data_IF_305636313316
#
_entry.id   IF_305636313316
#
_cell.length_a   1.000
_cell.length_b   1.000
_cell.length_c   1.000
_cell.angle_alpha   90.00
_cell.angle_beta   90.00
_cell.angle_gamma   90.00
#
_symmetry.space_group_name_H-M   'P 1'
#
loop_
_entity.id
_entity.type
_entity.pdbx_description
1 polymer ?
#
# COMPACT_ATOMS: atom_id res chain seq x y z
N UNK A 1 -14.35 15.02 12.10
CA UNK A 1 -14.36 13.19 11.79
C UNK A 1 -15.72 12.65 12.90
N UNK A 2 -15.62 12.60 13.76
CA UNK A 2 -16.93 12.00 15.00
C UNK A 2 -18.01 12.16 14.24
N UNK A 3 -18.37 13.80 13.69
CA UNK A 3 -19.90 13.58 13.95
C UNK A 3 -20.33 13.47 12.35
N UNK A 4 -19.41 12.81 11.09
CA UNK A 4 -19.54 12.49 9.82
C UNK A 4 -19.64 10.87 10.01
N UNK A 5 -18.91 10.34 11.32
CA UNK A 5 -18.41 9.01 11.49
C UNK A 5 -20.19 8.68 11.92
N UNK A 6 -20.71 9.48 12.97
CA UNK A 6 -21.84 9.27 13.76
C UNK A 6 -23.00 9.80 12.20
N UNK A 7 -23.14 10.77 11.38
CA UNK A 7 -23.98 11.09 10.98
C UNK A 7 -23.99 9.43 9.47
N UNK A 8 -22.82 8.68 9.00
CA UNK A 8 -22.57 8.13 8.46
C UNK A 8 -23.51 6.41 9.26
N UNK A 9 -22.93 6.12 10.19
CA UNK A 9 -23.77 4.93 11.14
C UNK A 9 -25.46 5.42 11.27
N UNK A 10 -25.30 6.36 11.86
CA UNK A 10 -26.95 6.97 11.96
C UNK A 10 -27.81 6.97 10.64
N UNK A 11 -27.53 7.47 9.41
CA UNK A 11 -28.19 7.56 8.39
C UNK A 11 -28.00 6.55 7.41
N UNK A 12 -26.84 5.76 7.39
CA UNK A 12 -26.38 4.74 6.11
C UNK A 12 -26.99 3.36 6.80
N UNK A 13 -27.08 2.84 8.05
CA UNK A 13 -27.07 2.12 8.66
C UNK A 13 -28.31 1.78 9.61
N UNK A 14 -29.25 2.64 9.53
CA UNK A 14 -30.18 3.33 10.44
C UNK A 14 -30.19 3.06 11.55
N UNK A 15 -28.91 2.89 12.50
CA UNK A 15 -29.05 2.82 14.00
C UNK A 15 -29.54 3.68 14.63
N UNK A 16 -29.71 3.38 15.67
CA UNK A 16 -30.28 3.94 16.78
C UNK A 16 -29.05 4.77 18.01
N UNK A 17 -28.45 3.74 17.79
CA UNK A 17 -26.65 4.20 18.39
C UNK A 17 -26.19 4.22 17.41
N UNK A 18 -25.71 5.09 16.55
CA UNK A 18 -24.84 5.52 15.72
C UNK A 18 -23.93 6.43 16.46
N UNK A 19 -24.42 7.53 17.06
CA UNK A 19 -23.37 7.91 17.90
C UNK A 19 -22.57 7.57 19.14
N UNK A 20 -23.07 6.19 19.61
CA UNK A 20 -22.57 5.58 20.62
C UNK A 20 -21.86 5.15 20.72
N UNK A 21 -22.01 4.35 19.45
CA UNK A 21 -21.09 3.34 18.12
C UNK A 21 -19.39 4.02 17.78
N UNK A 22 -19.98 5.45 17.12
CA UNK A 22 -18.77 6.36 16.49
C UNK A 22 -17.93 6.85 17.85
N UNK A 23 -18.35 7.17 19.06
CA UNK A 23 -17.61 7.75 20.21
C UNK A 23 -16.84 6.47 20.83
N UNK A 24 -17.00 5.04 20.34
CA UNK A 24 -16.44 3.81 21.43
C UNK A 24 -15.47 3.62 20.25
N UNK A 25 -15.74 3.88 18.62
CA UNK A 25 -14.26 3.85 17.69
C UNK A 25 -13.76 5.19 17.65
N UNK A 26 -14.16 6.35 17.61
CA UNK A 26 -12.95 7.19 18.22
C UNK A 26 -12.18 7.47 19.17
N UNK A 27 -12.76 7.07 20.38
CA UNK A 27 -12.20 6.62 21.72
C UNK A 27 -11.05 5.50 21.44
N UNK A 28 -11.13 4.06 20.98
CA UNK A 28 -10.32 3.39 20.56
C UNK A 28 -9.42 3.55 19.70
N UNK A 29 -9.35 4.34 18.30
CA UNK A 29 -8.51 4.48 17.44
C UNK A 29 -8.26 6.09 17.27
N UNK A 30 -9.19 6.64 17.42
CA UNK A 30 -8.67 8.04 17.65
C UNK A 30 -9.05 8.78 16.61
N UNK A 31 -8.82 8.37 15.19
CA UNK A 31 -9.67 9.07 14.27
C UNK A 31 -10.08 8.21 12.88
N UNK A 32 -11.11 8.68 12.16
CA UNK A 32 -11.43 7.71 10.81
C UNK A 32 -10.11 7.11 10.09
N UNK A 33 -8.83 8.11 9.50
CA UNK A 33 -8.17 7.32 9.00
C UNK A 33 -7.22 5.62 9.43
N UNK A 34 -7.50 5.85 10.56
CA UNK A 34 -6.71 4.71 11.49
C UNK A 34 -7.51 3.33 11.01
N UNK A 35 -9.24 3.83 11.33
CA UNK A 35 -10.44 2.70 10.70
C UNK A 35 -9.97 1.95 9.64
N UNK A 36 -9.32 3.22 8.48
CA UNK A 36 -9.19 2.49 6.86
C UNK A 36 -8.24 1.31 6.90
N UNK A 37 -7.34 0.94 8.28
CA UNK A 37 -6.50 -0.04 8.33
C UNK A 37 -6.67 -1.23 9.51
N UNK A 38 -7.84 -1.05 9.38
CA UNK A 38 -8.40 -2.45 10.22
C UNK A 38 -8.99 -3.09 9.76
N UNK A 39 -9.33 -4.62 9.59
CA UNK A 39 -9.70 -5.49 9.08
C UNK A 39 -11.14 -5.42 9.75
N UNK A 40 -12.10 -6.78 9.14
CA UNK A 40 -13.62 -6.63 9.80
C UNK A 40 -13.80 -7.15 11.24
N UNK A 41 -12.47 -7.99 11.60
CA UNK A 41 -12.16 -9.17 12.76
C UNK A 41 -11.68 -7.81 13.49
N UNK A 42 -11.30 -6.70 13.69
CA UNK A 42 -10.55 -5.99 14.30
C UNK A 42 -11.35 -4.96 14.96
N UNK A 43 -12.48 -4.22 13.84
CA UNK A 43 -13.80 -3.47 13.89
C UNK A 43 -14.49 -4.26 15.07
N UNK A 44 -14.77 -5.48 14.88
CA UNK A 44 -15.74 -6.08 15.61
C UNK A 44 -15.23 -6.43 17.14
N UNK A 45 -14.01 -6.09 17.72
CA UNK A 45 -13.71 -6.02 19.11
C UNK A 45 -14.13 -4.63 19.56
N UNK A 46 -14.36 -3.89 18.83
CA UNK A 46 -15.19 -2.47 19.58
C UNK A 46 -16.43 -3.01 19.91
N UNK A 47 -16.98 -2.43 21.29
CA UNK A 47 -17.92 -2.60 21.36
C UNK A 47 -19.17 -1.85 20.33
N UNK A 48 -20.59 -2.49 20.72
CA UNK A 48 -21.48 -2.26 19.59
C UNK A 48 -21.62 -2.24 18.66
N UNK A 49 -19.85 -2.66 17.85
CA UNK A 49 -19.58 -2.68 16.51
C UNK A 49 -19.99 -4.41 15.96
N UNK A 50 -21.20 -3.88 15.05
CA UNK A 50 -22.06 -5.44 14.49
C UNK A 50 -21.07 -5.34 13.30
N UNK A 51 -21.17 -7.07 12.50
CA UNK A 51 -21.07 -7.15 11.53
C UNK A 51 -21.88 -6.50 10.16
N UNK A 52 -22.71 -6.06 10.39
CA UNK A 52 -23.07 -4.95 9.64
C UNK A 52 -21.80 -3.76 9.22
N UNK A 53 -21.77 -3.26 10.42
CA UNK A 53 -20.95 -1.82 10.80
C UNK A 53 -19.64 -2.21 10.60
N UNK A 54 -19.60 -3.28 10.90
CA UNK A 54 -17.52 -3.94 10.28
C UNK A 54 -17.40 -3.94 8.75
N UNK A 55 -18.62 -4.86 8.45
CA UNK A 55 -18.64 -4.57 7.07
C UNK A 55 -18.40 -3.40 6.22
N UNK A 56 -19.78 -2.85 6.70
CA UNK A 56 -19.72 -1.34 6.02
C UNK A 56 -18.47 -0.26 5.89
N UNK A 57 -18.20 -0.48 7.18
CA UNK A 57 -16.89 0.71 7.40
C UNK A 57 -15.59 -0.08 6.44
N UNK A 58 -15.37 -1.11 6.74
CA UNK A 58 -14.08 -2.18 5.89
C UNK A 58 -14.59 -1.43 4.08
N UNK A 59 -16.23 -1.77 3.62
CA UNK A 59 -16.25 -1.39 2.39
C UNK A 59 -15.98 0.04 2.29
N UNK A 60 -16.14 1.10 2.62
CA UNK A 60 -15.68 2.33 2.60
C UNK A 60 -14.32 2.59 2.00
N UNK A 61 -13.66 1.69 3.14
CA UNK A 61 -11.94 1.78 2.76
C UNK A 61 -11.94 0.88 1.10
N UNK A 62 -12.69 -0.05 0.68
CA UNK A 62 -12.36 -0.65 -0.58
C UNK A 62 -12.84 0.82 -1.51
N UNK A 63 -13.68 1.08 -1.67
CA UNK A 63 -14.71 2.28 -2.09
C UNK A 63 -13.60 3.53 -2.13
N UNK A 64 -12.87 3.94 -1.04
CA UNK A 64 -11.75 4.94 -1.19
C UNK A 64 -10.53 4.31 -1.39
N UNK A 65 -9.82 3.10 -1.70
CA UNK A 65 -8.88 2.57 -2.08
C UNK A 65 -9.09 2.65 -3.80
N UNK A 66 -10.13 2.00 -4.01
CA UNK A 66 -10.75 2.06 -5.40
C UNK A 66 -10.54 3.27 -5.88
N UNK A 67 -11.03 4.47 -5.79
CA UNK A 67 -10.58 6.09 -6.16
C UNK A 67 -9.77 6.54 -6.38
N UNK A 68 -9.16 5.65 -5.03
CA UNK A 68 -7.34 6.53 -5.27
C UNK A 68 -6.61 6.06 -6.44
N UNK A 69 -6.84 4.59 -6.52
CA UNK A 69 -6.38 3.39 -7.60
C UNK A 69 -6.89 4.75 -9.25
N UNK A 70 -7.93 5.30 -9.45
CA UNK A 70 -8.45 5.50 -10.26
C UNK A 70 -7.84 6.68 -10.19
N UNK A 71 -7.33 7.41 -9.65
CA UNK A 71 -6.27 8.76 -10.35
C UNK A 71 -5.09 7.97 -10.68
N UNK A 72 -4.49 6.54 -10.62
CA UNK A 72 -3.39 6.41 -11.04
C UNK A 72 -3.37 6.51 -12.38
N UNK A 73 -4.44 6.34 -13.07
CA UNK A 73 -5.09 6.12 -14.78
C UNK A 73 -4.22 7.60 -15.58
N UNK A 74 -3.84 8.72 -14.43
CA UNK A 74 -3.12 9.85 -15.15
C UNK A 74 -2.02 9.41 -15.06
N UNK A 75 -0.94 8.77 -13.94
CA UNK A 75 -0.16 8.46 -13.97
C UNK A 75 0.69 7.90 -15.15
N UNK A 76 1.44 7.81 -16.07
CA UNK A 76 1.82 6.60 -17.11
C UNK A 76 3.11 6.23 -17.37
N UNK A 77 3.90 7.79 -16.62
CA UNK A 77 5.60 7.84 -17.22
C UNK A 77 5.94 8.18 -15.87
N UNK A 78 6.76 7.80 -14.96
CA UNK A 78 7.78 8.11 -13.82
C UNK A 78 8.94 8.57 -13.91
N UNK A 79 9.09 10.20 -14.35
CA UNK A 79 10.25 10.73 -14.55
C UNK A 79 10.82 11.17 -13.21
N UNK A 80 10.14 11.34 -12.54
CA UNK A 80 10.63 11.94 -10.87
C UNK A 80 10.32 11.25 -9.90
N UNK A 81 11.18 10.96 -8.57
CA UNK A 81 10.28 10.07 -7.94
C UNK A 81 8.95 10.46 -6.62
N UNK A 82 8.23 11.66 -6.77
CA UNK A 82 7.34 11.78 -6.49
C UNK A 82 6.06 11.49 -6.84
N UNK A 83 6.12 11.24 -8.30
CA UNK A 83 5.30 10.68 -8.83
C UNK A 83 5.54 9.19 -8.58
N UNK A 84 6.52 8.14 -8.36
CA UNK A 84 6.58 6.66 -8.03
C UNK A 84 6.07 6.84 -6.25
N UNK A 85 6.37 7.63 -5.70
CA UNK A 85 6.04 8.00 -4.43
C UNK A 85 4.53 8.48 -4.23
N UNK A 86 3.80 8.98 -5.33
CA UNK A 86 2.57 9.52 -5.12
C UNK A 86 1.80 7.66 -5.88
N UNK A 87 2.15 7.16 -6.62
CA UNK A 87 1.64 6.18 -7.30
C UNK A 87 1.63 4.97 -6.11
N UNK A 88 2.49 4.68 -5.15
CA UNK A 88 3.13 3.85 -4.88
C UNK A 88 1.75 4.08 -3.48
N UNK A 89 1.67 5.28 -3.09
CA UNK A 89 0.62 5.80 -1.93
C UNK A 89 -0.66 5.31 -2.53
N UNK A 90 -0.85 5.54 -3.72
CA UNK A 90 -2.38 5.21 -4.01
C UNK A 90 -2.59 3.40 -4.45
N UNK A 91 -1.64 2.83 -4.99
CA UNK A 91 -1.76 1.39 -5.12
C UNK A 91 -1.70 0.40 -3.62
N UNK A 92 -0.85 0.99 -2.36
CA UNK A 92 -0.82 0.61 -0.88
C UNK A 92 -2.31 1.36 0.09
N UNK A 93 -2.75 2.13 -0.43
CA UNK A 93 -3.48 3.13 0.43
C UNK A 93 -4.06 1.94 1.05
N UNK A 94 -4.67 2.46 2.30
CA UNK A 94 -5.71 1.07 3.62
C UNK A 94 -5.76 -0.05 3.14
N UNK A 95 -4.15 -0.59 3.21
CA UNK A 95 -4.01 -2.68 2.91
C UNK A 95 -4.34 -2.36 4.54
N UNK A 96 -4.98 -3.69 4.61
CA UNK A 96 -4.97 -4.24 6.08
C UNK A 96 -4.11 -5.63 6.55
N UNK A 97 -2.99 -5.20 5.35
CA UNK A 97 -1.73 -6.04 5.89
C UNK A 97 -0.73 -5.75 5.06
N UNK A 98 0.45 -5.95 5.28
CA UNK A 98 1.42 -5.94 4.64
C UNK A 98 1.46 -6.28 2.88
N UNK A 99 2.13 -5.34 2.40
CA UNK A 99 1.59 -6.06 0.80
C UNK A 99 3.08 -5.34 -0.28
N UNK A 100 3.55 -5.80 -1.11
CA UNK A 100 4.51 -5.61 -1.77
C UNK A 100 3.78 -5.66 -3.56
N UNK A 101 4.28 -4.40 -3.98
CA UNK A 101 3.75 -4.11 -5.28
C UNK A 101 5.22 -4.37 -6.17
N UNK A 102 5.14 -4.70 -7.38
CA UNK A 102 6.28 -4.29 -8.21
C UNK A 102 5.36 -3.72 -9.55
N UNK A 103 6.43 -2.75 -10.00
CA UNK A 103 5.80 -1.56 -11.30
C UNK A 103 6.50 -2.30 -12.28
N UNK A 104 6.57 -2.50 -13.32
CA UNK A 104 7.57 -2.64 -14.64
C UNK A 104 7.12 -1.35 -15.42
N UNK A 105 8.30 -1.19 -16.20
CA UNK A 105 8.81 0.39 -16.80
C UNK A 105 9.28 -0.34 -18.08
N UNK A 106 9.19 0.34 -19.45
CA UNK A 106 9.08 0.50 -20.63
C UNK A 106 10.57 1.32 -20.69
N UNK A 107 11.10 1.73 -21.87
CA UNK A 107 12.18 2.27 -21.90
C UNK A 107 12.55 4.12 -21.78
N UNK A 108 11.02 4.46 -22.07
CA UNK A 108 10.58 5.50 -21.82
C UNK A 108 9.79 5.88 -20.48
N UNK A 109 10.32 4.99 -19.02
CA UNK A 109 9.30 4.90 -18.00
C UNK A 109 8.22 5.10 -17.92
N UNK A 110 7.49 4.38 -19.02
CA UNK A 110 6.01 4.35 -18.73
C UNK A 110 6.01 3.14 -18.43
N UNK A 111 4.87 3.10 -18.10
CA UNK A 111 3.57 2.06 -17.35
C UNK A 111 3.60 0.57 -17.88
N UNK A 112 4.19 -0.14 -18.04
CA UNK A 112 3.79 -1.87 -18.35
C UNK A 112 2.45 -2.26 -17.63
N UNK A 113 3.37 -2.54 -16.33
CA UNK A 113 2.45 -2.75 -15.24
C UNK A 113 2.45 -3.14 -13.78
N UNK A 114 1.44 -3.55 -13.28
CA UNK A 114 1.20 -2.71 -12.02
C UNK A 114 0.86 -4.03 -10.50
N UNK A 115 1.75 -4.88 -10.01
CA UNK A 115 1.18 -5.59 -9.61
C UNK A 115 0.89 -6.29 -8.01
N UNK A 116 0.13 -7.10 -7.09
CA UNK A 116 1.06 -7.35 -6.21
C UNK A 116 1.36 -8.47 -6.34
N UNK A 117 2.84 -8.73 -5.78
CA UNK A 117 3.89 -9.93 -5.82
C UNK A 117 3.84 -10.67 -4.13
N UNK A 118 3.35 -10.17 -3.37
CA UNK A 118 3.04 -10.96 -1.84
C UNK A 118 1.88 -10.85 -1.71
N UNK A 119 0.87 -12.05 -1.10
CA UNK A 119 -0.15 -11.95 -0.46
C UNK A 119 -0.15 -12.40 0.99
N UNK A 120 -0.89 -12.20 1.66
CA UNK A 120 -0.60 -12.32 3.41
C UNK A 120 0.72 -12.52 4.15
N UNK A 121 0.65 -12.07 5.29
CA UNK A 121 1.57 -12.05 5.94
C UNK A 121 3.26 -12.10 5.52
N UNK A 122 3.16 -11.10 4.62
CA UNK A 122 4.02 -11.25 3.95
C UNK A 122 5.11 -10.02 4.44
N UNK A 123 6.27 -10.32 4.88
CA UNK A 123 7.73 -9.72 4.74
C UNK A 123 7.96 -9.59 3.18
N UNK A 124 8.86 -8.40 3.00
CA UNK A 124 9.12 -8.57 1.69
C UNK A 124 10.34 -10.08 1.67
N UNK A 125 10.54 -10.76 2.69
CA UNK A 125 10.92 -12.32 2.58
C UNK A 125 9.57 -13.24 1.88
N UNK A 126 8.71 -13.26 1.38
CA UNK A 126 8.11 -13.93 0.80
C UNK A 126 7.61 -14.02 -0.28
N UNK A 127 8.45 -13.00 -1.47
CA UNK A 127 7.96 -13.11 -2.52
C UNK A 127 9.13 -13.56 -3.52
N UNK A 128 8.45 -14.67 -4.16
CA UNK A 128 9.07 -16.07 -5.00
C UNK A 128 9.58 -15.37 -6.05
N UNK A 129 11.00 -15.65 -6.80
CA UNK A 129 11.54 -15.66 -7.58
C UNK A 129 10.44 -15.73 -9.28
N UNK A 130 9.38 -16.48 -8.79
CA UNK A 130 8.27 -16.90 -9.66
C UNK A 130 7.68 -16.38 -10.19
N UNK A 131 6.78 -15.70 -9.01
CA UNK A 131 6.28 -14.63 -9.37
C UNK A 131 6.44 -13.11 -9.78
N UNK A 132 7.57 -13.00 -9.76
CA UNK A 132 8.10 -11.84 -10.77
C UNK A 132 8.92 -11.80 -12.12
N UNK A 133 9.50 -13.50 -11.91
CA UNK A 133 10.15 -14.27 -13.33
C UNK A 133 9.27 -13.94 -14.87
N UNK A 134 7.64 -15.00 -14.48
CA UNK A 134 6.66 -14.57 -15.31
C UNK A 134 6.51 -13.42 -16.16
N UNK A 135 6.48 -11.99 -15.54
CA UNK A 135 6.20 -10.78 -15.48
C UNK A 135 7.60 -10.34 -16.60
N UNK A 136 8.53 -10.36 -16.20
CA UNK A 136 9.90 -10.47 -17.02
C UNK A 136 10.42 -10.56 -18.49
N UNK A 137 9.47 -11.80 -18.66
CA UNK A 137 9.11 -12.73 -19.62
C UNK A 137 8.51 -12.21 -20.93
N UNK A 138 7.50 -12.16 -20.48
CA UNK A 138 6.04 -11.56 -21.33
C UNK A 138 6.46 -10.11 -21.90
N UNK A 139 7.13 -8.63 -20.59
CA UNK A 139 6.61 -7.91 -20.32
C UNK A 139 7.94 -6.96 -20.96
N UNK A 140 9.04 -7.55 -20.83
CA UNK A 140 10.06 -7.12 -21.73
C UNK A 140 10.56 -6.02 -21.06
N UNK A 141 10.73 -5.48 -19.62
CA UNK A 141 10.36 -3.99 -18.78
C UNK A 141 12.01 -3.77 -19.24
N UNK A 142 12.43 -1.83 -19.21
CA UNK A 142 13.30 -1.76 -19.14
C UNK A 142 13.84 -1.46 -17.29
N UNK A 143 13.24 -1.04 -17.05
CA UNK A 143 13.11 -0.56 -15.47
C UNK A 143 12.08 -0.67 -14.87
N UNK A 144 12.41 -1.17 -13.03
CA UNK A 144 11.33 -1.49 -12.27
C UNK A 144 11.81 -0.94 -11.11
N UNK A 145 10.34 -0.72 -10.25
CA UNK A 145 10.27 -0.22 -8.92
C UNK A 145 9.39 -1.32 -7.99
N UNK A 146 9.97 -1.03 -7.04
CA UNK A 146 8.76 -1.96 -5.74
C UNK A 146 8.44 -0.66 -5.27
N UNK A 147 7.61 -1.10 -4.07
CA UNK A 147 6.83 -0.44 -2.90
C UNK A 147 6.15 -1.37 -1.78
N UNK A 148 6.02 -0.96 -0.85
CA UNK A 148 5.80 -1.90 0.01
C UNK A 148 4.95 -1.24 1.71
N UNK A 149 4.19 -1.53 1.64
CA UNK A 149 2.83 -0.74 3.05
C UNK A 149 3.47 -1.43 4.30
N UNK A 150 4.26 -0.46 5.20
CA UNK A 150 4.39 -0.62 7.02
C UNK A 150 2.44 -0.51 7.43
N UNK A 151 2.41 -1.13 8.43
CA UNK A 151 1.18 -0.96 9.08
C UNK A 151 1.50 -0.30 10.23
N UNK A 152 2.40 0.21 10.78
CA UNK A 152 3.19 1.60 11.87
C UNK A 152 3.17 2.87 11.42
N UNK A 153 3.27 3.62 12.04
CA UNK A 153 3.52 4.76 11.30
C UNK A 153 5.07 5.09 11.22
N UNK A 154 6.22 4.15 10.86
CA UNK A 154 7.26 4.68 10.32
C UNK A 154 7.62 3.84 9.51
N UNK A 155 8.24 4.82 8.10
CA UNK A 155 8.52 4.53 6.86
C UNK A 155 10.35 3.88 6.99
N UNK A 156 11.05 3.58 7.81
CA UNK A 156 12.63 2.89 7.71
C UNK A 156 12.89 1.70 8.14
N UNK A 157 13.07 1.35 6.61
CA UNK A 157 14.03 0.23 6.02
C UNK A 157 14.12 -0.68 7.46
N UNK A 158 13.64 -2.33 7.42
CA UNK A 158 14.16 -3.28 8.02
C UNK A 158 15.31 -3.89 6.98
N UNK A 159 15.79 -4.61 7.85
CA UNK A 159 17.16 -5.42 7.23
C UNK A 159 16.26 -6.67 6.45
N UNK A 160 15.52 -6.60 6.46
CA UNK A 160 14.61 -7.81 5.83
C UNK A 160 14.25 -6.92 3.94
N UNK A 161 13.96 -5.80 4.19
CA UNK A 161 13.62 -4.92 3.35
C UNK A 161 14.68 -4.72 2.78
N UNK A 162 15.96 -4.20 3.05
CA UNK A 162 17.54 -4.21 2.27
C UNK A 162 17.59 -5.31 2.25
N UNK A 163 17.38 -6.31 2.52
CA UNK A 163 17.83 -7.79 2.02
C UNK A 163 17.68 -7.71 1.01
N UNK A 164 15.89 -7.84 0.52
CA UNK A 164 14.96 -8.08 -0.42
C UNK A 164 15.18 -6.65 -1.64
N UNK A 165 15.38 -5.61 -1.31
CA UNK A 165 16.20 -4.83 -2.22
C UNK A 165 17.06 -5.21 -3.11
N UNK A 166 18.45 -5.64 -2.13
CA UNK A 166 19.76 -6.09 -2.75
C UNK A 166 19.22 -7.12 -3.53
N UNK A 167 18.74 -8.21 -3.14
CA UNK A 167 18.46 -9.49 -3.90
C UNK A 167 17.76 -8.82 -5.29
N UNK A 168 16.35 -8.45 -5.07
CA UNK A 168 15.73 -8.36 -6.50
C UNK A 168 16.79 -6.89 -7.46
N UNK A 169 17.37 -6.51 -7.16
CA UNK A 169 18.36 -5.01 -7.57
C UNK A 169 18.99 -6.19 -8.75
N UNK A 170 19.63 -6.88 -7.97
CA UNK A 170 20.81 -8.03 -8.45
C UNK A 170 20.09 -8.98 -9.46
N UNK A 171 19.06 -9.81 -9.56
CA UNK A 171 18.36 -10.69 -10.16
C UNK A 171 17.78 -10.20 -11.07
N UNK A 172 16.68 -8.92 -11.08
CA UNK A 172 16.55 -7.75 -12.17
C UNK A 172 18.10 -7.40 -13.44
N UNK A 173 19.02 -6.86 -12.33
CA UNK A 173 20.22 -7.00 -13.14
C UNK A 173 20.46 -8.01 -14.47
N UNK A 174 20.48 -9.28 -13.54
CA UNK A 174 20.83 -10.65 -15.05
C UNK A 174 20.07 -10.35 -15.81
N UNK A 175 19.17 -9.62 -16.12
CA UNK A 175 17.91 -9.77 -17.23
C UNK A 175 18.26 -8.21 -18.07
N UNK A 176 19.40 -7.61 -17.69
CA UNK A 176 19.25 -6.01 -18.18
C UNK A 176 18.12 -5.14 -17.62
N UNK A 177 17.63 -5.31 -16.35
CA UNK A 177 16.41 -4.70 -16.18
C UNK A 177 16.91 -3.75 -14.87
N UNK A 178 16.55 -2.28 -14.52
CA UNK A 178 17.34 -1.41 -13.36
C UNK A 178 16.43 -1.54 -12.65
N UNK A 179 16.45 -2.21 -11.14
CA UNK A 179 15.47 -1.49 -9.93
C UNK A 179 15.69 -0.23 -9.79
N UNK A 180 15.06 1.27 -9.86
CA UNK A 180 15.24 2.64 -10.00
C UNK A 180 14.47 3.05 -8.61
N UNK A 181 13.92 2.05 -7.82
CA UNK A 181 13.30 2.41 -6.49
C UNK A 181 12.84 1.58 -5.66
N UNK A 182 12.89 1.46 -4.27
CA UNK A 182 12.21 0.81 -3.16
C UNK A 182 11.50 1.89 -2.22
N UNK A 183 9.92 2.33 -2.46
CA UNK A 183 9.36 2.80 -1.66
C UNK A 183 8.33 2.66 -0.20
N UNK A 184 8.55 2.97 0.64
CA UNK A 184 7.87 2.17 1.74
C UNK A 184 6.89 3.72 2.15
N UNK A 185 5.94 2.42 2.62
CA UNK A 185 4.94 3.76 2.30
C UNK A 185 4.17 3.08 4.26
N UNK A 186 3.57 4.12 4.94
CA UNK A 186 3.70 4.11 6.17
C UNK A 186 2.27 4.49 5.91
N UNK A 187 1.17 4.37 6.97
CA UNK A 187 -0.14 5.82 6.99
C UNK A 187 -0.20 7.16 7.10
N UNK A 188 1.01 7.69 7.57
CA UNK A 188 1.25 9.05 6.79
C UNK A 188 2.00 9.52 5.94
N UNK A 189 3.19 8.82 5.93
CA UNK A 189 4.49 9.00 4.85
C UNK A 189 4.55 8.00 4.05
N UNK A 190 5.58 8.28 3.33
CA UNK A 190 6.40 7.25 2.42
C UNK A 190 7.29 8.07 1.97
N UNK A 191 8.55 7.27 1.76
CA UNK A 191 10.17 7.70 2.13
C UNK A 191 10.63 6.71 0.50
N UNK A 192 11.22 6.88 -0.23
CA UNK A 192 12.27 6.39 -1.10
C UNK A 192 13.56 5.96 -0.73
N UNK A 193 13.59 4.55 -0.73
CA UNK A 193 15.17 4.33 -0.36
C UNK A 193 16.52 4.61 -1.58
N UNK A 194 15.91 4.54 -2.65
CA UNK A 194 16.81 5.84 -3.78
C UNK A 194 17.15 6.74 -3.61
N UNK A 195 16.70 7.96 -2.82
CA UNK A 195 16.80 9.06 -2.23
C UNK A 195 17.40 9.27 -0.76
N UNK A 196 17.54 7.97 -0.25
CA UNK A 196 18.75 7.66 0.97
C UNK A 196 19.45 7.44 1.02
N UNK A 197 20.82 8.21 1.08
CA UNK A 197 22.22 8.51 1.35
C UNK A 197 22.61 6.48 1.93
N UNK A 198 21.92 6.03 3.14
CA UNK A 198 22.20 4.93 3.37
C UNK A 198 22.04 3.56 2.24
N UNK A 199 20.91 3.89 1.57
CA UNK A 199 20.76 2.63 0.82
C UNK A 199 20.58 3.25 -0.92
N UNK A 200 21.13 4.57 -1.13
CA UNK A 200 20.55 4.98 -2.68
C UNK A 200 21.98 4.29 -3.68
N UNK A 201 23.16 3.30 -3.11
CA UNK A 201 24.13 2.52 -3.60
C UNK A 201 23.49 1.22 -4.40
N UNK A 202 21.90 0.36 -4.25
CA UNK A 202 21.57 -0.51 -3.87
C UNK A 202 21.11 -0.34 -5.52
N UNK A 203 20.63 1.02 -6.21
CA UNK A 203 19.96 1.30 -7.20
C UNK A 203 20.63 1.84 -8.06
N UNK A 204 22.20 1.65 -8.21
CA UNK A 204 23.44 2.24 -9.06
C UNK A 204 23.66 1.47 -10.31
#
# INVERSE_FOLDING_TARGET
DKELLEAVLTMSLCKNDGKEVADNLMSEYGNIKNMFFLSPNQLLKTDKVDENTAVYLSLMRYIKAKSELDKNENIKTFTDTDRIIEFAKNMLFAQAEERVILVTLDEDKRLINADYISQGNANSASVMPSDVSRRIIDEKPRYAFVAHNHLTDTCVASFSDINFTVNLSNWLGQFGIALIDHIIVSKNTAVSMAEDEEYSFIFN
#
